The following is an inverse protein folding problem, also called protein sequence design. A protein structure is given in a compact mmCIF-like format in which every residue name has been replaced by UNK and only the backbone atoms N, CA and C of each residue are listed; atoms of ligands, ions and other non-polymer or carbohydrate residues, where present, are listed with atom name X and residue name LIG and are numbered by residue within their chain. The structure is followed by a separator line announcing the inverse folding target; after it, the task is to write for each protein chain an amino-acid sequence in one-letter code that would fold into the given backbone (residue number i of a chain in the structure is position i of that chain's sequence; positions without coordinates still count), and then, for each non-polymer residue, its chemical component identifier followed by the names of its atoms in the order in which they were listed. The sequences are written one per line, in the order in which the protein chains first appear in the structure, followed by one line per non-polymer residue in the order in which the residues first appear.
data_IF_703699508358
#
_entry.id   IF_703699508358
#
_cell.length_a   1.000
_cell.length_b   1.000
_cell.length_c   1.000
_cell.angle_alpha   90.00
_cell.angle_beta   90.00
_cell.angle_gamma   90.00
#
_symmetry.space_group_name_H-M   'P 1'
#
loop_
_entity.id
_entity.type
_entity.pdbx_description
1 polymer ?
#
# COMPACT_ATOMS: atom_id res chain seq x y z
N UNK A 1 -29.46 -3.89 16.42
CA UNK A 1 -28.03 -3.54 16.41
C UNK A 1 -27.24 -3.80 15.22
N UNK A 2 -26.96 -2.64 15.11
CA UNK A 2 -25.67 -2.32 13.99
C UNK A 2 -24.33 -2.64 13.98
N UNK A 3 -23.73 -3.81 13.73
CA UNK A 3 -22.65 -4.13 14.10
C UNK A 3 -21.49 -2.97 13.43
N UNK A 4 -21.21 -1.97 13.98
CA UNK A 4 -19.92 -1.11 13.41
C UNK A 4 -18.82 -2.50 13.51
N UNK A 5 -18.66 -2.75 12.05
CA UNK A 5 -17.01 -3.75 11.91
C UNK A 5 -16.28 -2.44 12.34
N UNK A 6 -15.55 -2.78 13.22
CA UNK A 6 -14.39 -2.44 14.11
C UNK A 6 -13.31 -2.88 13.15
N UNK A 7 -12.44 -1.58 12.78
CA UNK A 7 -11.54 -1.50 11.41
C UNK A 7 -10.00 -2.42 12.10
N UNK A 8 -10.14 -3.88 11.53
CA UNK A 8 -8.67 -4.59 11.51
C UNK A 8 -8.11 -4.07 10.60
N UNK A 9 -6.68 -3.75 11.51
CA UNK A 9 -5.06 -3.40 10.99
C UNK A 9 -4.03 -4.46 11.27
N UNK A 10 -4.86 -5.78 11.47
CA UNK A 10 -3.90 -6.98 11.78
C UNK A 10 -2.63 -7.17 10.57
N UNK A 11 -3.71 -7.46 9.33
CA UNK A 11 -3.36 -7.67 8.39
C UNK A 11 -1.94 -6.61 7.57
N UNK A 12 -2.61 -5.35 7.53
CA UNK A 12 -1.84 -4.42 7.65
C UNK A 12 -0.59 -4.25 8.35
N UNK A 13 -0.79 -4.43 9.54
CA UNK A 13 0.56 -4.06 10.64
C UNK A 13 1.50 -5.75 10.16
N UNK A 14 0.81 -6.70 9.73
CA UNK A 14 1.50 -8.09 9.13
C UNK A 14 2.35 -8.15 8.36
N UNK A 15 1.68 -6.82 7.11
CA UNK A 15 2.16 -6.55 5.97
C UNK A 15 3.34 -5.72 6.04
N UNK A 16 3.41 -4.57 6.76
CA UNK A 16 4.42 -3.85 7.48
C UNK A 16 5.87 -4.33 8.04
N UNK A 17 5.45 -5.08 9.15
CA UNK A 17 6.54 -6.20 9.83
C UNK A 17 7.23 -7.28 8.57
N UNK A 18 6.53 -7.59 7.51
CA UNK A 18 7.43 -8.61 6.71
C UNK A 18 7.61 -8.02 5.82
N UNK A 19 7.20 -6.92 5.58
CA UNK A 19 7.96 -5.86 4.66
C UNK A 19 9.54 -5.25 5.13
N UNK A 20 9.92 -5.25 6.49
CA UNK A 20 10.55 -4.34 7.19
C UNK A 20 11.96 -5.70 6.98
N UNK A 21 11.00 -6.84 7.41
CA UNK A 21 11.97 -8.09 7.56
C UNK A 21 12.78 -8.69 5.90
N UNK A 22 12.13 -8.47 5.09
CA UNK A 22 12.53 -8.20 3.45
C UNK A 22 13.48 -7.49 3.37
N UNK A 23 13.43 -5.86 3.57
CA UNK A 23 14.23 -4.82 3.55
C UNK A 23 15.52 -5.14 4.55
N UNK A 24 15.19 -5.56 5.58
CA UNK A 24 16.57 -6.18 6.58
C UNK A 24 17.28 -7.00 6.25
N UNK A 25 17.01 -8.15 5.18
CA UNK A 25 17.64 -8.93 4.92
C UNK A 25 18.57 -8.61 3.52
N UNK A 26 17.37 -7.54 2.75
CA UNK A 26 18.28 -7.23 1.53
C UNK A 26 19.36 -6.41 2.13
N UNK A 27 19.55 -5.49 2.89
CA UNK A 27 20.31 -4.69 3.69
C UNK A 27 21.41 -5.48 4.09
N UNK A 28 21.49 -7.29 4.14
CA UNK A 28 22.62 -7.70 4.58
C UNK A 28 23.09 -8.12 3.52
N UNK A 29 22.51 -8.67 2.34
CA UNK A 29 23.10 -8.89 1.41
C UNK A 29 22.40 -8.66 -0.22
N UNK A 30 22.95 -7.46 -0.75
CA UNK A 30 21.89 -6.49 -1.66
C UNK A 30 21.72 -7.26 -3.25
N UNK A 31 23.46 -8.46 -2.90
CA UNK A 31 23.42 -8.96 -4.94
C UNK A 31 22.87 -10.37 -4.89
N UNK A 32 21.40 -10.37 -3.81
CA UNK A 32 20.62 -11.60 -3.50
C UNK A 32 19.36 -11.66 -4.15
N UNK A 33 18.98 -11.94 -5.44
CA UNK A 33 18.39 -11.60 -5.99
C UNK A 33 16.76 -12.12 -5.69
N UNK A 34 16.88 -13.57 -4.65
CA UNK A 34 15.72 -13.98 -4.44
C UNK A 34 14.92 -13.09 -3.19
N UNK A 35 16.10 -12.47 -2.52
CA UNK A 35 15.89 -11.55 -0.95
C UNK A 35 15.29 -10.43 -1.96
N UNK A 36 15.92 -9.65 -2.76
CA UNK A 36 15.44 -8.27 -3.70
C UNK A 36 13.48 -8.48 -4.47
N UNK A 37 13.38 -9.54 -4.55
CA UNK A 37 12.35 -10.02 -5.38
C UNK A 37 11.46 -10.58 -4.08
N UNK A 38 11.86 -10.64 -3.07
CA UNK A 38 10.22 -10.64 -2.46
C UNK A 38 10.38 -9.84 -1.27
N UNK A 39 11.57 -8.72 -1.42
CA UNK A 39 11.25 -7.32 -0.85
C UNK A 39 10.05 -6.85 -1.60
N UNK A 40 10.24 -6.72 -2.97
CA UNK A 40 9.38 -6.32 -4.60
C UNK A 40 7.94 -6.45 -4.00
N UNK A 41 8.14 -8.26 -3.80
CA UNK A 41 6.38 -8.72 -3.69
C UNK A 41 5.80 -7.93 -2.50
N UNK A 42 6.74 -8.00 -1.45
CA UNK A 42 5.60 -7.38 0.16
C UNK A 42 5.86 -6.09 0.20
N UNK A 43 6.47 -4.95 -1.01
CA UNK A 43 6.12 -3.74 -1.10
C UNK A 43 4.76 -3.92 -1.90
N UNK A 44 4.54 -4.44 -3.09
CA UNK A 44 3.22 -4.97 -3.77
C UNK A 44 2.17 -4.90 -2.94
N UNK A 45 2.11 -5.74 -2.12
CA UNK A 45 1.23 -5.88 -1.51
C UNK A 45 1.05 -5.38 -0.27
N UNK A 46 1.38 -4.30 0.55
CA UNK A 46 1.54 -3.93 1.49
C UNK A 46 1.12 -2.19 0.97
N UNK A 47 1.56 -1.90 0.09
CA UNK A 47 1.13 -0.55 -0.68
C UNK A 47 -0.38 -1.02 -0.94
N UNK A 48 -0.70 -1.64 -1.52
CA UNK A 48 -2.18 -2.52 -1.76
C UNK A 48 -3.04 -2.36 -0.08
N UNK A 49 -2.45 -2.87 0.50
CA UNK A 49 -2.97 -2.84 1.94
C UNK A 49 -3.57 -1.50 2.42
N UNK A 50 -2.17 -0.86 2.24
CA UNK A 50 -2.55 0.44 2.72
C UNK A 50 -3.26 1.72 2.29
N UNK A 51 -3.98 1.17 1.25
CA UNK A 51 -4.81 2.26 0.24
C UNK A 51 -5.70 1.57 0.44
N UNK A 52 -6.65 0.10 0.89
CA UNK A 52 -7.57 -0.58 1.13
C UNK A 52 -7.86 -0.18 2.11
N UNK A 53 -6.74 0.12 3.36
CA UNK A 53 -7.04 0.60 4.36
C UNK A 53 -7.51 2.21 4.71
N UNK A 54 -7.12 2.38 4.16
CA UNK A 54 -7.21 3.88 3.67
C UNK A 54 -8.86 4.47 3.48
N UNK A 55 -9.18 3.57 2.21
CA UNK A 55 -10.42 4.06 1.70
C UNK A 55 -11.32 3.56 3.04
N UNK A 56 -11.24 2.34 3.51
CA UNK A 56 -12.14 1.82 4.74
C UNK A 56 -12.20 2.42 5.57
N UNK A 57 -10.99 3.50 6.27
CA UNK A 57 -11.56 4.57 7.06
C UNK A 57 -12.16 4.88 6.82
N UNK A 58 -11.85 6.14 5.75
CA UNK A 58 -12.61 7.27 5.38
C UNK A 58 -14.33 6.39 4.87
N UNK A 59 -14.33 5.31 4.43
CA UNK A 59 -15.76 5.18 4.53
C UNK A 59 -16.43 4.96 5.75
N UNK A 60 -15.89 4.56 6.82
CA UNK A 60 -16.14 4.63 8.13
C UNK A 60 -16.56 5.88 8.97
N UNK A 61 -15.58 6.79 8.68
CA UNK A 61 -15.71 8.03 9.30
C UNK A 61 -16.73 8.95 8.53
N UNK A 62 -16.95 8.91 7.20
CA UNK A 62 -17.93 9.83 6.43
C UNK A 62 -19.08 9.17 6.72
N UNK A 63 -19.71 10.56 6.49
CA UNK A 63 -21.55 10.62 6.73
C UNK A 63 -22.20 10.23 4.84
N UNK A 64 -21.44 9.96 4.31
CA UNK A 64 -21.96 9.64 2.98
C UNK A 64 -20.73 8.59 2.25
N UNK A 65 -20.81 7.44 2.30
CA UNK A 65 -19.87 6.44 2.05
C UNK A 65 -19.57 6.79 0.18
N UNK A 66 -20.81 7.00 -0.66
CA UNK A 66 -20.73 6.88 -1.72
C UNK A 66 -19.86 8.08 -2.27
N UNK A 67 -19.80 8.93 -1.70
CA UNK A 67 -18.72 10.35 -2.38
C UNK A 67 -16.85 9.32 -2.18
N UNK A 68 -16.63 8.50 -1.33
CA UNK A 68 -15.81 7.98 -0.77
C UNK A 68 -15.39 7.26 -1.64
N UNK A 69 -15.94 6.61 -2.11
CA UNK A 69 -16.44 5.11 -3.79
C UNK A 69 -15.99 5.67 -4.67
N UNK A 70 -16.29 6.60 -4.80
CA UNK A 70 -16.49 7.89 -6.34
C UNK A 70 -15.14 8.51 -6.13
N UNK A 71 -14.34 8.32 -5.49
CA UNK A 71 -13.00 9.08 -5.30
C UNK A 71 -11.87 8.74 -6.20
N UNK A 72 -11.29 9.16 -7.33
CA UNK A 72 -10.52 8.44 -8.02
C UNK A 72 -8.93 8.17 -6.77
N UNK A 73 -8.34 6.92 -7.35
CA UNK A 73 -7.13 6.71 -6.03
C UNK A 73 -6.03 8.00 -6.19
N UNK A 74 -5.75 8.63 -7.32
CA UNK A 74 -4.77 10.34 -6.25
C UNK A 74 -5.60 10.95 -5.27
N UNK A 75 -6.97 10.97 -5.61
CA UNK A 75 -7.84 12.14 -4.54
C UNK A 75 -8.06 11.57 -4.02
N UNK A 76 -8.38 10.13 -3.65
CA UNK A 76 -8.00 9.24 -1.93
C UNK A 76 -6.97 9.81 -1.32
N UNK A 77 -5.76 9.55 -1.70
CA UNK A 77 -4.59 9.66 -1.41
C UNK A 77 -4.62 10.83 -1.09
N UNK A 78 -4.79 12.15 -1.58
CA UNK A 78 -4.89 13.73 -1.37
C UNK A 78 -5.94 14.07 0.04
N UNK A 79 -7.12 12.84 -0.01
CA UNK A 79 -7.38 13.31 1.02
C UNK A 79 -7.18 12.50 2.66
N UNK A 80 -6.75 11.17 2.30
CA UNK A 80 -5.74 10.94 3.69
C UNK A 80 -4.59 12.05 3.99
N UNK A 81 -4.02 12.11 3.38
CA UNK A 81 -3.42 13.36 3.48
C UNK A 81 -3.44 14.38 4.05
N UNK A 82 -4.58 15.38 3.50
CA UNK A 82 -5.22 16.59 3.90
C UNK A 82 -5.73 16.32 6.16
N UNK A 83 -6.57 14.91 5.98
CA UNK A 83 -6.74 14.57 7.17
C UNK A 83 -5.70 14.42 8.42
N UNK A 84 -4.29 14.11 7.73
CA UNK A 84 -3.30 14.02 8.31
C UNK A 84 -3.44 12.27 8.72
N UNK A 85 -4.09 11.27 8.08
CA UNK A 85 -3.70 10.05 7.91
C UNK A 85 -2.62 9.55 7.31
N UNK A 86 -1.87 10.25 6.36
CA UNK A 86 -0.68 9.66 5.45
C UNK A 86 -0.09 10.89 5.96
N UNK A 87 1.48 10.12 6.17
CA UNK A 87 2.52 11.32 6.27
C UNK A 87 2.92 12.17 4.68
N UNK A 88 2.49 11.63 3.57
CA UNK A 88 2.84 12.05 2.38
C UNK A 88 1.70 12.23 1.23
N UNK A 89 1.50 13.17 0.48
CA UNK A 89 0.74 13.57 -0.29
C UNK A 89 0.93 12.47 -1.99
N UNK A 90 -0.28 12.72 -2.54
CA UNK A 90 -0.05 11.95 -4.25
C UNK A 90 1.38 12.28 -4.75
N UNK A 91 2.08 13.32 -4.62
CA UNK A 91 3.05 13.64 -5.29
C UNK A 91 4.21 12.47 -4.50
N UNK A 92 4.48 11.71 -4.04
CA UNK A 92 5.33 10.44 -3.01
C UNK A 92 4.27 9.24 -3.64
N UNK A 93 3.15 8.91 -3.31
CA UNK A 93 2.59 7.70 -3.85
C UNK A 93 2.68 7.91 -5.50
N UNK A 94 2.58 8.61 -5.84
CA UNK A 94 2.60 7.89 -7.66
C UNK A 94 4.03 7.35 -7.85
N UNK A 95 5.38 7.68 -6.98
CA UNK A 95 6.37 7.24 -7.29
C UNK A 95 6.10 5.93 -6.43
N UNK A 96 5.85 5.66 -5.51
CA UNK A 96 5.19 4.37 -5.38
C UNK A 96 4.62 3.35 -6.56
N UNK A 97 3.48 4.25 -6.87
CA UNK A 97 2.92 3.52 -7.71
C UNK A 97 3.44 2.63 -9.29
N UNK A 98 4.48 4.55 -9.62
CA UNK A 98 5.38 3.76 -10.66
C UNK A 98 6.06 2.81 -10.62
N UNK A 99 6.94 2.52 -9.56
CA UNK A 99 7.53 1.83 -9.06
C UNK A 99 7.29 0.36 -9.04
N UNK A 100 6.13 -0.08 -8.33
CA UNK A 100 5.18 -1.16 -8.76
C UNK A 100 4.82 -1.28 -10.23
N UNK A 101 4.69 -0.26 -10.91
CA UNK A 101 4.53 -0.63 -12.28
C UNK A 101 5.56 -0.99 -13.13
N UNK A 102 6.89 -0.71 -12.33
CA UNK A 102 8.46 -0.98 -13.18
C UNK A 102 8.48 -2.65 -12.75
N UNK A 103 8.02 -3.07 -11.48
CA UNK A 103 8.92 -4.00 -11.29
C UNK A 103 7.87 -5.14 -12.02
N UNK A 104 5.97 -4.83 -11.92
CA UNK A 104 5.21 -5.89 -13.00
C UNK A 104 6.21 -5.96 -14.48
N UNK A 105 6.55 -5.32 -14.92
CA UNK A 105 6.99 -4.98 -16.41
C UNK A 105 8.42 -6.35 -16.56
N UNK A 106 9.41 -5.43 -15.15
CA UNK A 106 10.84 -6.20 -15.55
C UNK A 106 10.95 -7.81 -15.29
N UNK A 107 9.81 -8.22 -14.31
CA UNK A 107 9.46 -10.33 -14.80
C UNK A 107 8.74 -10.53 -15.88
N UNK A 108 8.42 -10.21 -16.24
CA UNK A 108 7.18 -10.69 -17.66
C UNK A 108 8.67 -10.52 -19.07
N UNK A 109 10.02 -9.68 -18.84
CA UNK A 109 10.71 -9.78 -19.67
C UNK A 109 11.51 -11.06 -19.99
N UNK A 110 10.92 -11.89 -18.08
CA UNK A 110 12.30 -12.99 -18.13
C UNK A 110 11.54 -14.72 -18.49
N UNK A 111 10.09 -14.22 -19.60
CA UNK A 111 9.32 -15.49 -20.01
C UNK A 111 9.72 -15.62 -21.25
N UNK A 112 11.04 -16.03 -21.73
CA UNK A 112 11.38 -16.31 -23.16
C UNK A 112 12.62 -17.11 -23.12
#
# INVERSE_FOLDING_TARGET
MNSQSKLDFSSFQKAVISLDEALEAHRQDLNNRFIRDAAIQRFEYTYELASKMLRRYLLMAESSSQEVIEQSFPNLIRTGFERGLLLNSWDVWQKYRYARNITSHTYDEKSC
#
